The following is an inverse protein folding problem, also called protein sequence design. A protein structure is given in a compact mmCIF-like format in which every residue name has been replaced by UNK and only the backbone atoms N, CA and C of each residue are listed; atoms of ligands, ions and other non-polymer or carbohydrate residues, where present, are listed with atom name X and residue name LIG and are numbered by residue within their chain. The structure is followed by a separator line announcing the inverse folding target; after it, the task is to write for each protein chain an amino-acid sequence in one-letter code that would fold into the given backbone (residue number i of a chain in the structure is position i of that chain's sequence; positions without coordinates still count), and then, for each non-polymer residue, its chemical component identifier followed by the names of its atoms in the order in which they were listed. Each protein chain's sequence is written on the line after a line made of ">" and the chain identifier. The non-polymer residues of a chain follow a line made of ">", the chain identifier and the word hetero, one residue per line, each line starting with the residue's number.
data_IF_616180410400
#
_entry.id   IF_616180410400
#
_cell.length_a   1.000
_cell.length_b   1.000
_cell.length_c   1.000
_cell.angle_alpha   90.00
_cell.angle_beta   90.00
_cell.angle_gamma   90.00
#
_symmetry.space_group_name_H-M   'P 1'
#
loop_
_entity.id
_entity.type
_entity.pdbx_description
1 polymer ?
#
# COMPACT_ATOMS: atom_id res chain seq x y z
N UNK A 1 8.61 -8.03 -19.84
CA UNK A 1 9.51 -7.45 -18.82
C UNK A 1 10.42 -7.88 -17.96
N UNK A 2 11.50 -8.86 -18.33
CA UNK A 2 12.46 -9.20 -17.33
C UNK A 2 13.12 -8.49 -15.84
N UNK A 3 12.93 -8.73 -15.19
CA UNK A 3 13.28 -8.05 -13.70
C UNK A 3 14.95 -8.38 -13.61
N UNK A 4 15.65 -7.67 -13.15
CA UNK A 4 17.14 -8.39 -12.92
C UNK A 4 17.12 -9.00 -11.70
N UNK A 5 17.99 -9.73 -11.36
CA UNK A 5 17.85 -10.12 -9.75
C UNK A 5 18.64 -8.94 -9.02
N UNK A 6 18.08 -8.56 -8.20
CA UNK A 6 18.45 -7.86 -7.36
C UNK A 6 18.27 -6.08 -7.52
N UNK A 7 17.17 -5.82 -7.54
CA UNK A 7 16.41 -4.43 -8.53
C UNK A 7 15.44 -3.91 -8.01
N UNK A 8 15.13 -3.90 -6.47
CA UNK A 8 13.94 -3.98 -5.75
C UNK A 8 13.38 -2.59 -6.02
N UNK A 9 13.69 -1.67 -6.98
CA UNK A 9 13.50 -0.24 -7.54
C UNK A 9 12.63 -0.51 -8.62
N UNK A 10 12.69 -1.57 -9.12
CA UNK A 10 11.66 -1.51 -10.46
C UNK A 10 10.52 -2.30 -10.15
N UNK A 11 10.18 -2.40 -8.74
CA UNK A 11 9.12 -3.64 -8.54
C UNK A 11 7.74 -2.95 -8.03
N UNK A 12 7.20 -2.61 -9.04
CA UNK A 12 5.63 -2.31 -8.65
C UNK A 12 5.37 -2.39 -6.88
N UNK A 13 5.38 -3.09 -6.62
CA UNK A 13 4.85 -3.96 -5.24
C UNK A 13 5.72 -2.96 -4.24
N UNK A 14 7.03 -3.01 -4.29
CA UNK A 14 7.85 -2.28 -3.38
C UNK A 14 7.05 -0.91 -2.96
N UNK A 15 6.45 -0.21 -3.96
CA UNK A 15 6.16 0.98 -4.09
C UNK A 15 4.84 0.90 -3.71
N UNK A 16 4.31 0.14 -3.63
CA UNK A 16 2.84 -0.16 -3.01
C UNK A 16 2.71 -0.67 -1.94
N UNK A 17 3.82 -1.11 -1.03
CA UNK A 17 4.18 -1.27 0.32
C UNK A 17 4.60 0.05 1.00
N UNK A 18 5.65 0.77 -0.07
CA UNK A 18 5.73 2.01 0.92
C UNK A 18 4.35 2.94 1.28
N UNK A 19 3.60 2.79 0.10
CA UNK A 19 2.47 3.56 0.25
C UNK A 19 1.73 2.97 1.54
N UNK A 20 0.84 1.85 1.34
CA UNK A 20 0.28 1.24 2.17
C UNK A 20 0.91 1.48 3.98
N UNK A 21 2.42 1.38 4.35
CA UNK A 21 2.99 1.89 5.58
C UNK A 21 2.82 2.96 5.67
N UNK A 22 3.20 3.98 4.68
CA UNK A 22 2.57 5.57 4.83
C UNK A 22 1.45 5.67 5.45
N UNK A 23 0.30 5.23 5.05
CA UNK A 23 -1.40 5.14 5.51
C UNK A 23 -1.62 4.73 6.64
N UNK A 24 -1.19 3.43 6.79
CA UNK A 24 -0.93 2.99 8.20
C UNK A 24 -0.92 3.41 9.63
N UNK A 25 0.23 3.68 9.83
CA UNK A 25 1.20 4.34 10.20
C UNK A 25 1.07 5.88 9.97
N UNK A 26 -0.33 6.85 9.51
CA UNK A 26 -0.52 7.75 8.84
C UNK A 26 -0.59 8.68 11.14
N UNK A 27 -0.56 10.09 11.29
CA UNK A 27 -0.75 10.97 12.37
C UNK A 27 -0.25 9.79 13.60
N UNK A 28 1.14 8.90 13.69
CA UNK A 28 1.91 8.17 14.69
C UNK A 28 0.61 6.89 15.45
N UNK A 29 -0.20 6.72 14.04
CA UNK A 29 -0.78 5.50 14.97
C UNK A 29 -0.49 3.99 15.26
N UNK A 30 -0.39 3.41 16.12
CA UNK A 30 0.07 2.63 16.69
C UNK A 30 -0.85 1.59 16.73
N UNK A 31 -0.49 0.12 16.34
CA UNK A 31 -1.56 -1.12 16.57
C UNK A 31 -0.86 -2.18 17.17
N UNK A 32 -1.16 -2.23 18.44
CA UNK A 32 -0.44 -3.19 18.93
C UNK A 32 -0.91 -4.53 19.02
N UNK A 33 -2.07 -5.25 17.97
CA UNK A 33 -2.93 -6.28 18.03
C UNK A 33 -2.39 -6.84 16.04
N UNK A 34 -1.90 -7.86 16.00
CA UNK A 34 -1.41 -8.77 14.37
C UNK A 34 -3.21 -8.51 13.99
N UNK A 35 -4.27 -8.60 14.68
CA UNK A 35 -6.14 -8.12 13.77
C UNK A 35 -5.74 -6.88 13.52
N UNK A 36 -5.76 -5.23 14.17
CA UNK A 36 -6.13 -4.51 13.95
C UNK A 36 -5.08 -3.78 12.59
N UNK A 37 -3.67 -4.99 12.63
CA UNK A 37 -2.65 -4.69 11.42
C UNK A 37 -3.28 -5.40 10.24
N UNK A 38 -3.77 -6.31 10.12
CA UNK A 38 -4.66 -6.92 9.32
C UNK A 38 -5.57 -6.64 8.63
N UNK A 39 -6.61 -5.80 9.58
CA UNK A 39 -8.07 -4.80 9.66
C UNK A 39 -7.11 -3.74 8.43
N UNK A 40 -6.73 -2.90 9.11
CA UNK A 40 -5.73 -2.07 9.17
C UNK A 40 -5.23 -2.32 7.09
N UNK A 41 -4.24 -3.06 6.71
CA UNK A 41 -3.50 -3.52 5.52
C UNK A 41 -5.26 -3.73 4.82
N UNK A 42 -6.01 -4.49 4.77
CA UNK A 42 -6.79 -4.79 4.01
C UNK A 42 -7.93 -3.69 3.76
N UNK A 43 -8.31 -2.69 4.46
CA UNK A 43 -8.81 -1.25 4.18
C UNK A 43 -7.82 -0.55 3.34
N UNK A 44 -6.76 -0.46 3.97
CA UNK A 44 -5.65 0.75 2.43
C UNK A 44 -5.72 0.12 1.43
N UNK A 45 -5.20 -1.01 1.36
CA UNK A 45 -5.46 -1.66 0.17
C UNK A 45 -5.92 -1.29 -0.61
N UNK A 46 -7.35 -1.85 -0.29
CA UNK A 46 -9.36 -1.78 -1.23
C UNK A 46 -8.83 -0.01 -1.56
N UNK A 47 -8.48 1.21 -0.32
CA UNK A 47 -8.63 2.23 -0.68
C UNK A 47 -7.85 3.21 -1.97
N UNK A 48 -6.42 2.72 -1.81
CA UNK A 48 -4.90 2.18 -2.83
C UNK A 48 -5.26 2.06 -3.87
N UNK A 49 -6.49 1.13 -4.43
CA UNK A 49 -6.72 0.39 -5.48
C UNK A 49 -7.94 1.37 -5.96
N UNK A 50 -9.07 1.79 -5.27
CA UNK A 50 -9.66 2.13 -5.61
C UNK A 50 -9.96 3.56 -6.30
N UNK A 51 -8.99 4.70 -5.24
CA UNK A 51 -7.92 5.93 -5.76
C UNK A 51 -7.67 5.90 -6.95
N UNK A 52 -7.01 4.73 -7.33
CA UNK A 52 -6.24 4.56 -8.54
C UNK A 52 -7.36 4.35 -9.73
N UNK A 53 -8.64 4.09 -9.51
CA UNK A 53 -9.36 4.00 -10.73
C UNK A 53 -10.56 5.30 -10.54
N UNK A 54 -10.24 6.55 -10.12
CA UNK A 54 -11.18 7.87 -10.29
C UNK A 54 -10.92 8.65 -11.10
N UNK A 55 -10.10 8.29 -12.12
CA UNK A 55 -10.11 9.12 -12.90
C UNK A 55 -11.15 8.58 -14.27
N UNK A 56 -12.17 9.33 -13.70
CA UNK A 56 -13.47 9.27 -14.92
C UNK A 56 -13.25 10.36 -15.24
N UNK A 57 -13.24 10.57 -16.38
CA UNK A 57 -13.17 11.83 -17.50
C UNK A 57 -14.18 12.55 -17.23
N UNK A 58 -14.33 13.48 -17.31
CA UNK A 58 -15.23 15.02 -17.30
C UNK A 58 -14.66 15.92 -18.34
#
# INVERSE_FOLDING_TARGET
>A
MIWPSRSPDRNPMKNFWAILVCQIYANNRQLEITKALQLAISKEWSEVINSSGSCTDH
#
